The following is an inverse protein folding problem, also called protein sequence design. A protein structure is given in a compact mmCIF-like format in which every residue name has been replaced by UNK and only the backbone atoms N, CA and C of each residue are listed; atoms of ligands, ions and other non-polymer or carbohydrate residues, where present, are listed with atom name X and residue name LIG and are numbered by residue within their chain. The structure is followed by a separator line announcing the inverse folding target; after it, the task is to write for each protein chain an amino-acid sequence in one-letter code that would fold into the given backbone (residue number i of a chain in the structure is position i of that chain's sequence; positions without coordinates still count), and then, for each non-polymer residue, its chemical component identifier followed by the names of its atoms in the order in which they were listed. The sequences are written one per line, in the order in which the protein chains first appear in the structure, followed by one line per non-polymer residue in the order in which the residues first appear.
data_IF_534941703338
#
_entry.id   IF_534941703338
#
_cell.length_a   1.000
_cell.length_b   1.000
_cell.length_c   1.000
_cell.angle_alpha   90.00
_cell.angle_beta   90.00
_cell.angle_gamma   90.00
#
_symmetry.space_group_name_H-M   'P 1'
#
loop_
_entity.id
_entity.type
_entity.pdbx_description
1 polymer ?
#
# COMPACT_ATOMS: atom_id res chain seq x y z
N UNK A 1 10.50 -9.53 17.97
CA UNK A 1 10.63 -8.36 18.52
C UNK A 1 9.28 -7.70 17.48
N UNK A 2 8.76 -6.84 18.02
CA UNK A 2 7.68 -5.90 17.35
C UNK A 2 7.88 -4.80 17.10
N UNK A 3 7.27 -3.84 15.88
CA UNK A 3 7.88 -2.74 15.81
C UNK A 3 6.41 -1.84 15.12
N UNK A 4 5.52 -2.87 15.20
CA UNK A 4 3.91 -2.84 15.18
C UNK A 4 3.71 -1.31 15.98
N UNK A 5 3.14 -0.15 15.28
CA UNK A 5 2.80 1.15 15.58
C UNK A 5 1.38 1.17 16.92
N UNK A 6 1.66 1.53 17.81
CA UNK A 6 -0.19 1.69 18.82
C UNK A 6 -0.91 2.76 18.47
N UNK A 7 -0.46 4.00 18.02
CA UNK A 7 -0.72 5.30 17.41
C UNK A 7 -1.54 5.04 15.90
N UNK A 8 -0.91 4.08 15.22
CA UNK A 8 -1.42 4.14 14.28
C UNK A 8 -2.67 3.25 14.12
N UNK A 9 -2.14 1.88 15.10
CA UNK A 9 -3.92 0.88 15.40
C UNK A 9 -5.05 2.01 15.77
N UNK A 10 -4.45 2.55 16.63
CA UNK A 10 -5.80 3.62 17.37
C UNK A 10 -6.47 4.63 16.32
N UNK A 11 -5.39 5.23 15.41
CA UNK A 11 -5.90 5.83 14.48
C UNK A 11 -6.59 5.19 13.62
N UNK A 12 -6.21 4.57 13.03
CA UNK A 12 -7.61 3.60 11.89
C UNK A 12 -8.54 2.62 13.18
N UNK A 13 -8.41 2.99 13.59
CA UNK A 13 -9.75 2.11 15.00
C UNK A 13 -10.99 3.13 15.12
N UNK A 14 -10.61 4.12 14.97
CA UNK A 14 -11.36 5.49 15.02
C UNK A 14 -12.09 5.56 13.70
N UNK A 15 -11.81 5.54 12.17
CA UNK A 15 -12.05 5.31 11.13
C UNK A 15 -11.01 5.08 10.39
N UNK A 16 -11.06 3.63 10.15
CA UNK A 16 -10.52 2.73 9.61
C UNK A 16 -10.29 3.45 7.90
N UNK A 17 -9.44 3.30 7.17
CA UNK A 17 -8.86 3.46 5.93
C UNK A 17 -10.06 2.94 5.24
N UNK A 18 -10.46 3.52 3.92
CA UNK A 18 -11.11 2.86 2.65
C UNK A 18 -12.19 2.14 3.17
N UNK A 19 -13.12 2.23 4.41
CA UNK A 19 -14.37 1.83 4.42
C UNK A 19 -15.50 3.13 3.68
N UNK A 20 -16.52 2.63 2.56
CA UNK A 20 -17.37 3.33 2.11
C UNK A 20 -18.11 2.35 1.46
N UNK A 21 -19.24 2.99 1.34
CA UNK A 21 -20.29 2.07 1.39
C UNK A 21 -21.44 1.33 2.15
N UNK A 22 -22.32 0.41 1.42
CA UNK A 22 -22.53 -0.53 2.44
C UNK A 22 -22.02 -1.78 1.78
N UNK A 23 -22.77 -2.90 2.39
CA UNK A 23 -21.78 -4.35 1.82
C UNK A 23 -21.96 -4.48 0.36
N UNK A 24 -23.08 -3.62 -0.25
CA UNK A 24 -22.93 -4.23 -2.19
C UNK A 24 -21.93 -3.31 -2.50
N UNK A 25 -22.06 -2.13 -2.01
CA UNK A 25 -20.73 -1.25 -3.07
C UNK A 25 -19.63 -1.82 -2.57
N UNK A 26 -19.06 -2.42 -1.45
CA UNK A 26 -17.75 -3.24 -1.15
C UNK A 26 -17.83 -4.63 -2.30
N UNK A 27 -19.16 -4.79 -2.43
CA UNK A 27 -18.87 -6.43 -3.58
C UNK A 27 -18.92 -5.88 -4.90
N UNK A 28 -19.51 -4.70 -5.26
CA UNK A 28 -18.92 -4.18 -6.32
C UNK A 28 -17.87 -3.15 -6.92
N UNK A 29 -17.19 -3.16 -5.51
CA UNK A 29 -15.30 -2.60 -5.77
C UNK A 29 -14.84 -3.92 -6.06
N UNK A 30 -15.38 -5.15 -5.39
CA UNK A 30 -14.02 -6.52 -5.79
C UNK A 30 -14.34 -6.92 -6.81
N UNK A 31 -16.03 -7.04 -7.32
CA UNK A 31 -15.95 -7.39 -9.02
C UNK A 31 -15.16 -6.48 -10.26
N UNK A 32 -15.30 -5.15 -9.69
CA UNK A 32 -14.74 -4.05 -10.87
C UNK A 32 -13.02 -4.31 -10.76
N UNK A 33 -12.17 -4.68 -10.25
CA UNK A 33 -11.02 -4.99 -10.09
C UNK A 33 -9.84 -4.11 -10.04
N UNK A 34 -10.81 -2.98 -9.70
CA UNK A 34 -10.04 -1.75 -9.86
C UNK A 34 -8.97 -1.63 -8.87
N UNK A 35 -8.76 -2.04 -7.44
CA UNK A 35 -7.28 -1.82 -7.25
C UNK A 35 -6.49 -3.02 -7.74
N UNK A 36 -6.69 -3.82 -8.33
CA UNK A 36 -5.93 -4.87 -9.16
C UNK A 36 -5.44 -4.58 -10.21
N UNK A 37 -5.95 -3.43 -10.90
CA UNK A 37 -5.77 -3.29 -12.58
C UNK A 37 -5.07 -2.11 -12.26
N UNK A 38 -4.56 -1.55 -11.56
CA UNK A 38 -3.65 -0.90 -10.87
C UNK A 38 -2.15 -0.88 -10.71
N UNK A 39 -2.28 -2.36 -10.52
CA UNK A 39 -0.59 -3.26 -10.36
C UNK A 39 -0.69 -4.32 -11.34
N UNK A 40 -0.81 -3.92 -12.77
CA UNK A 40 -0.30 -4.42 -13.63
C UNK A 40 0.50 -5.55 -14.13
N UNK A 41 1.40 -5.82 -13.44
CA UNK A 41 2.87 -6.46 -13.01
C UNK A 41 1.97 -7.77 -11.81
N UNK A 42 1.60 -7.10 -11.63
CA UNK A 42 0.34 -8.38 -10.27
C UNK A 42 -0.24 -9.50 -11.42
N UNK A 43 -1.07 -8.47 -12.08
CA UNK A 43 -1.88 -9.57 -13.17
C UNK A 43 -1.24 -10.22 -13.93
N UNK A 44 0.08 -9.90 -14.53
CA UNK A 44 0.42 -10.95 -14.88
C UNK A 44 1.38 -11.91 -14.55
N UNK A 45 1.56 -12.11 -12.94
CA UNK A 45 2.28 -12.85 -12.70
C UNK A 45 1.53 -13.77 -11.75
N UNK A 46 0.69 -13.27 -11.09
CA UNK A 46 -0.53 -14.14 -10.64
C UNK A 46 -1.65 -15.15 -11.60
N UNK A 47 -1.54 -16.49 -10.63
CA UNK A 47 -1.97 -17.60 -11.28
C UNK A 47 -2.37 -18.24 -10.07
N UNK A 48 -3.57 -19.25 -10.48
CA UNK A 48 -4.88 -20.35 -10.01
C UNK A 48 -3.80 -20.97 -8.63
N UNK A 49 -2.35 -21.49 -9.23
CA UNK A 49 -1.57 -22.33 -8.43
C UNK A 49 -1.27 -21.82 -7.33
N UNK A 50 -1.23 -20.10 -7.41
CA UNK A 50 -0.04 -19.70 -6.30
C UNK A 50 -0.84 -19.00 -5.00
N UNK A 51 -0.18 -19.61 -4.03
CA UNK A 51 -0.27 -19.28 -2.69
C UNK A 51 0.29 -17.54 -2.42
N UNK A 52 -0.88 -16.38 -2.32
CA UNK A 52 -0.48 -14.99 -2.27
C UNK A 52 -0.50 -14.93 -0.40
N UNK A 53 0.19 -13.86 -0.32
CA UNK A 53 0.29 -13.53 1.37
C UNK A 53 0.23 -11.68 0.98
N UNK A 54 -1.06 -11.02 1.47
CA UNK A 54 -1.26 -9.65 1.84
C UNK A 54 -1.28 -9.34 3.08
N UNK A 55 0.05 -8.25 3.35
CA UNK A 55 0.14 -7.97 4.38
C UNK A 55 -0.38 -6.69 4.76
N UNK A 56 -1.58 -6.29 5.85
CA UNK A 56 -1.85 -4.66 5.89
C UNK A 56 -2.69 -4.69 4.97
N UNK A 57 -4.02 -5.77 4.85
CA UNK A 57 -4.94 -6.09 4.02
C UNK A 57 -6.04 -5.04 3.93
N UNK A 58 -5.99 -4.40 5.11
CA UNK A 58 -7.12 -3.31 5.51
C UNK A 58 -8.38 -4.08 5.52
N UNK A 59 -9.17 -3.46 4.66
CA UNK A 59 -10.73 -3.94 4.41
C UNK A 59 -10.76 -4.83 2.93
N UNK A 60 -9.28 -5.58 2.42
CA UNK A 60 -9.10 -6.34 2.16
C UNK A 60 -9.57 -6.51 0.13
N UNK A 61 -9.52 -5.24 0.12
CA UNK A 61 -9.90 -5.03 -1.62
C UNK A 61 -9.37 -6.31 -2.20
N UNK A 62 -7.59 -6.08 -2.57
CA UNK A 62 -7.05 -6.57 -3.19
C UNK A 62 -7.23 -7.90 -2.82
N UNK A 63 -6.98 -8.56 -2.08
CA UNK A 63 -6.99 -10.01 -1.65
C UNK A 63 -8.58 -10.84 -1.86
N UNK A 64 -9.51 -10.24 -2.02
CA UNK A 64 -10.63 -10.60 -2.76
C UNK A 64 -10.41 -10.50 -4.36
N UNK A 65 -10.22 -9.25 -4.78
CA UNK A 65 -9.80 -9.35 -6.26
C UNK A 65 -9.02 -10.44 -6.81
N UNK A 66 -8.04 -10.84 -6.18
CA UNK A 66 -7.33 -11.70 -6.40
C UNK A 66 -7.25 -13.03 -6.21
N UNK A 67 -8.33 -13.17 -5.38
CA UNK A 67 -9.27 -14.79 -5.67
C UNK A 67 -9.93 -14.86 -5.92
N UNK A 68 -11.04 -13.78 -6.37
CA UNK A 68 -12.06 -13.68 -7.56
C UNK A 68 -11.45 -14.04 -9.13
N UNK A 69 -10.54 -13.57 -9.25
CA UNK A 69 -10.13 -13.06 -10.65
C UNK A 69 -9.26 -14.09 -10.86
N UNK A 70 -7.81 -14.51 -10.13
CA UNK A 70 -7.29 -15.98 -10.28
C UNK A 70 -7.71 -16.78 -9.33
N UNK A 71 -8.25 -17.04 -8.75
CA UNK A 71 -8.63 -18.12 -7.82
C UNK A 71 -7.68 -18.56 -7.15
N UNK A 72 -6.21 -17.65 -6.72
CA UNK A 72 -5.30 -18.03 -6.18
C UNK A 72 -5.78 -18.06 -4.51
N UNK A 73 -4.67 -19.19 -3.93
CA UNK A 73 -5.34 -19.44 -2.29
C UNK A 73 -4.15 -18.23 -1.49
N UNK A 74 -5.54 -17.06 -1.28
CA UNK A 74 -5.35 -16.00 -0.43
C UNK A 74 -4.94 -15.95 0.58
N UNK A 75 -4.02 -15.74 1.77
CA UNK A 75 -3.96 -15.25 3.66
C UNK A 75 -3.76 -14.17 3.34
N UNK A 76 -4.41 -13.58 4.35
CA UNK A 76 -4.24 -11.89 3.97
C UNK A 76 -4.39 -11.75 6.02
N UNK A 77 -3.09 -10.44 6.05
CA UNK A 77 -3.26 -10.30 7.60
C UNK A 77 -3.29 -9.10 7.62
N UNK A 78 -3.87 -8.42 8.93
CA UNK A 78 -4.10 -7.20 9.38
C UNK A 78 -3.92 -6.79 10.69
N UNK A 79 -3.67 -5.79 11.20
CA UNK A 79 -2.81 -5.88 12.98
C UNK A 79 -4.41 -5.28 13.39
N UNK A 80 -5.85 -4.54 12.37
CA UNK A 80 -6.69 -4.19 12.66
C UNK A 80 -8.03 -5.45 12.36
N UNK A 81 -8.41 -5.29 14.00
CA UNK A 81 -9.69 -6.40 13.53
C UNK A 81 -10.75 -5.83 13.37
N UNK A 82 -11.51 -4.51 13.35
CA UNK A 82 -12.30 -4.01 12.48
C UNK A 82 -12.22 -4.18 10.88
N UNK A 83 -10.94 -3.85 10.30
CA UNK A 83 -10.90 -4.03 8.84
C UNK A 83 -11.08 -5.19 8.05
N UNK A 84 -10.07 -6.52 9.67
CA UNK A 84 -10.31 -7.68 9.14
C UNK A 84 -12.06 -8.32 8.31
N UNK A 85 -12.60 -7.93 10.16
CA UNK A 85 -13.93 -8.21 10.08
C UNK A 85 -14.49 -7.86 9.15
N UNK A 86 -14.41 -6.39 8.64
CA UNK A 86 -15.01 -6.27 7.34
C UNK A 86 -14.64 -6.69 6.32
N UNK A 87 -13.42 -7.11 5.89
CA UNK A 87 -12.32 -8.10 4.64
C UNK A 87 -13.25 -9.46 4.41
N UNK A 88 -13.48 -10.04 5.81
CA UNK A 88 -14.22 -11.00 5.77
C UNK A 88 -15.45 -11.38 5.46
N UNK A 89 -16.70 -9.92 6.25
CA UNK A 89 -17.36 -10.38 5.74
C UNK A 89 -17.98 -10.13 3.95
N UNK A 90 -17.24 -9.05 3.23
CA UNK A 90 -17.21 -8.99 1.94
C UNK A 90 -16.80 -10.28 1.10
N UNK A 91 -15.93 -10.77 1.49
CA UNK A 91 -15.45 -11.93 1.02
C UNK A 91 -16.47 -13.41 0.99
N UNK A 92 -16.93 -13.44 2.44
CA UNK A 92 -17.82 -14.46 2.31
C UNK A 92 -19.19 -14.42 1.47
N UNK A 93 -19.38 -13.02 1.73
CA UNK A 93 -20.90 -12.64 0.66
C UNK A 93 -20.70 -12.94 -0.83
N UNK A 94 -19.44 -12.84 -1.22
CA UNK A 94 -19.16 -13.45 -2.41
C UNK A 94 -18.81 -14.84 -2.32
N UNK A 95 -18.68 -15.96 -1.51
CA UNK A 95 -18.03 -17.25 -1.86
C UNK A 95 -16.45 -17.21 -1.87
N UNK A 96 -15.80 -16.20 -1.68
CA UNK A 96 -14.66 -15.77 -2.05
C UNK A 96 -13.58 -17.01 -0.90
N UNK A 97 -12.65 -17.56 -1.38
CA UNK A 97 -11.28 -18.48 -0.69
C UNK A 97 -10.23 -17.26 -0.24
N UNK A 98 -10.40 -16.48 0.42
CA UNK A 98 -9.90 -15.69 1.22
C UNK A 98 -9.36 -16.52 2.54
N UNK A 99 -8.26 -16.60 3.30
CA UNK A 99 -7.84 -16.97 4.56
C UNK A 99 -7.70 -15.52 5.27
N UNK A 100 -8.47 -14.25 6.09
CA UNK A 100 -8.23 -13.23 6.67
C UNK A 100 -7.65 -13.59 8.64
N UNK A 101 -6.65 -12.70 8.91
CA UNK A 101 -6.18 -13.03 10.10
C UNK A 101 -5.88 -11.48 10.73
N UNK A 102 -5.83 -11.55 12.35
CA UNK A 102 -5.83 -10.37 13.10
C UNK A 102 -4.33 -10.57 13.41
N UNK A 103 -3.47 -10.33 12.75
CA UNK A 103 -1.76 -10.35 13.31
C UNK A 103 -0.94 -8.84 12.98
N UNK A 104 0.09 -9.11 13.84
CA UNK A 104 1.14 -7.94 14.05
C UNK A 104 1.81 -8.80 12.67
N UNK A 105 2.51 -7.79 11.62
CA UNK A 105 3.05 -8.66 10.41
C UNK A 105 4.68 -9.28 11.11
N UNK A 106 5.08 -8.33 12.68
CA UNK A 106 6.50 -8.86 13.47
C UNK A 106 6.35 -10.11 13.93
N UNK A 107 5.05 -10.49 14.16
CA UNK A 107 5.12 -11.70 15.07
C UNK A 107 4.71 -13.25 14.61
N UNK A 108 3.87 -12.45 13.02
CA UNK A 108 2.54 -13.64 12.35
C UNK A 108 4.15 -14.51 11.45
N UNK A 109 4.02 -15.72 11.76
CA UNK A 109 4.89 -16.94 11.67
C UNK A 109 3.94 -18.36 10.52
N UNK A 110 3.85 -18.15 9.47
CA UNK A 110 3.09 -18.79 8.94
C UNK A 110 3.65 -20.20 8.47
N UNK A 111 3.43 -21.53 8.74
CA UNK A 111 3.75 -22.63 8.52
C UNK A 111 4.49 -22.91 7.21
N UNK A 112 3.81 -22.28 5.83
CA UNK A 112 4.83 -22.35 4.52
C UNK A 112 5.25 -20.83 4.37
N UNK A 113 6.06 -20.58 3.44
CA UNK A 113 6.69 -19.27 2.68
C UNK A 113 5.10 -19.72 1.70
N UNK A 114 5.10 -18.51 0.52
CA UNK A 114 4.19 -17.86 -0.53
C UNK A 114 5.58 -17.56 -1.43
N UNK A 115 4.13 -18.17 -2.79
CA UNK A 115 4.40 -17.63 -3.84
C UNK A 115 4.82 -16.04 -3.88
N UNK A 116 4.09 -15.89 -3.93
CA UNK A 116 4.40 -13.80 -3.37
C UNK A 116 3.22 -13.15 -2.12
N UNK A 117 4.57 -12.76 -1.73
CA UNK A 117 3.92 -11.39 -0.50
C UNK A 117 3.89 -9.97 -1.40
N UNK A 118 3.07 -9.28 -0.56
CA UNK A 118 2.49 -7.93 -1.62
C UNK A 118 2.27 -6.73 -0.03
N UNK A 119 2.61 -5.89 -0.11
CA UNK A 119 2.09 -5.15 1.24
C UNK A 119 1.94 -3.87 0.46
N UNK A 120 1.09 -2.85 0.57
CA UNK A 120 0.71 -1.56 -0.12
C UNK A 120 0.19 -0.51 0.27
N UNK A 121 0.77 0.27 0.95
CA UNK A 121 0.14 1.59 1.26
C UNK A 121 0.79 1.25 3.61
N UNK A 122 1.51 0.33 3.61
CA UNK A 122 1.12 -0.22 5.08
C UNK A 122 2.79 -0.09 5.28
N UNK A 123 3.21 -0.61 5.20
CA UNK A 123 5.07 -0.62 5.72
C UNK A 123 6.01 0.61 6.51
N UNK A 124 5.59 1.33 5.79
CA UNK A 124 6.19 2.80 6.17
C UNK A 124 5.37 3.49 7.53
N UNK A 125 4.25 3.04 7.79
CA UNK A 125 3.94 3.28 9.16
C UNK A 125 4.28 2.10 10.18
N UNK A 126 4.93 1.47 9.89
CA UNK A 126 6.02 0.75 11.02
C UNK A 126 6.89 1.78 11.91
N UNK A 127 7.02 0.98 13.25
CA UNK A 127 7.77 1.88 13.34
C UNK A 127 9.87 1.34 13.20
N UNK A 128 9.37 0.54 12.11
CA UNK A 128 10.59 0.43 11.22
C UNK A 128 10.54 -0.30 9.79
N UNK A 129 10.43 0.19 9.13
CA UNK A 129 9.63 -0.44 7.77
C UNK A 129 10.81 -0.81 7.06
N UNK A 130 11.91 -0.78 7.24
CA UNK A 130 13.29 -1.23 6.43
C UNK A 130 12.82 -3.07 7.17
N UNK A 131 13.09 -3.39 8.76
CA UNK A 131 12.31 -4.54 9.28
C UNK A 131 11.38 -5.08 8.85
N UNK A 132 10.29 -4.36 8.83
CA UNK A 132 9.33 -4.89 7.89
C UNK A 132 9.36 -5.44 6.31
N UNK A 133 9.99 -4.80 5.82
CA UNK A 133 10.39 -5.33 4.38
C UNK A 133 11.14 -6.37 4.45
N UNK A 134 12.21 -6.57 4.98
CA UNK A 134 13.36 -7.58 5.42
C UNK A 134 12.33 -8.66 6.20
N UNK A 135 11.74 -8.64 6.91
CA UNK A 135 10.97 -9.66 7.45
C UNK A 135 9.80 -10.44 6.43
N UNK A 136 9.43 -9.38 5.67
CA UNK A 136 8.59 -9.78 4.30
C UNK A 136 9.45 -10.74 3.36
N UNK A 137 10.55 -10.13 3.16
CA UNK A 137 11.24 -11.07 2.02
C UNK A 137 12.16 -12.30 2.76
N UNK A 138 11.95 -12.09 3.82
CA UNK A 138 13.38 -13.19 4.88
C UNK A 138 12.54 -14.63 5.23
N UNK A 139 10.69 -13.91 5.68
CA UNK A 139 10.07 -15.21 6.21
C UNK A 139 9.05 -15.22 5.40
N UNK A 140 8.59 -14.72 4.66
CA UNK A 140 7.27 -14.90 3.58
C UNK A 140 8.02 -15.50 2.21
N UNK A 141 8.03 -15.00 1.62
CA UNK A 141 8.63 -15.30 0.74
C UNK A 141 9.55 -16.35 0.02
N UNK A 142 8.94 -17.23 -0.74
CA UNK A 142 9.58 -18.96 -0.91
C UNK A 142 10.87 -18.56 -1.69
N UNK A 143 11.89 -19.09 -2.17
CA UNK A 143 13.08 -18.95 -3.10
C UNK A 143 12.15 -19.44 -4.60
N UNK A 144 12.87 -18.48 -5.26
CA UNK A 144 11.76 -18.10 -6.37
C UNK A 144 10.62 -17.27 -6.88
N UNK A 145 10.42 -16.92 -5.45
CA UNK A 145 8.91 -16.04 -5.09
C UNK A 145 8.97 -14.67 -5.41
N UNK A 146 7.93 -13.95 -5.44
CA UNK A 146 8.17 -12.46 -5.72
C UNK A 146 7.51 -11.82 -4.21
N UNK A 147 8.42 -10.55 -3.91
CA UNK A 147 7.74 -9.75 -2.98
C UNK A 147 7.57 -8.93 -3.86
N UNK A 148 6.12 -7.95 -3.63
CA UNK A 148 5.56 -6.77 -4.04
C UNK A 148 5.23 -5.51 -3.18
N UNK A 149 5.60 -4.59 -3.02
CA UNK A 149 5.82 -3.48 -2.39
C UNK A 149 5.28 -2.28 -2.72
N UNK A 150 4.54 -1.20 -1.46
CA UNK A 150 4.00 0.31 -2.40
C UNK A 150 4.34 0.82 -0.49
N UNK A 151 5.39 1.85 -1.45
CA UNK A 151 5.57 2.93 -0.34
C UNK A 151 5.65 4.46 -0.75
N UNK A 152 5.91 5.56 0.20
CA UNK A 152 5.60 6.99 0.25
C UNK A 152 7.16 7.53 -0.65
N UNK A 153 6.83 8.16 -1.47
CA UNK A 153 8.55 8.19 -2.05
C UNK A 153 9.24 9.31 -1.18
N UNK A 154 10.71 9.54 -0.90
CA UNK A 154 11.18 10.67 -0.18
C UNK A 154 10.70 11.62 -1.40
N UNK A 155 11.57 11.62 -2.25
CA UNK A 155 11.15 13.37 -3.18
C UNK A 155 9.81 13.64 -3.52
N UNK A 156 8.76 12.84 -3.68
CA UNK A 156 7.59 13.00 -3.83
C UNK A 156 6.85 13.36 -2.83
N UNK A 157 6.87 12.77 -2.14
CA UNK A 157 6.08 12.94 -0.90
C UNK A 157 6.35 14.01 0.26
N UNK A 158 7.60 14.78 0.61
CA UNK A 158 7.86 16.05 1.20
C UNK A 158 7.15 16.95 0.80
N UNK A 159 6.99 17.57 -0.90
CA UNK A 159 6.47 18.75 -1.20
C UNK A 159 4.86 18.53 -0.89
N UNK A 160 4.21 17.41 -0.96
CA UNK A 160 2.92 16.85 -0.67
C UNK A 160 2.80 17.26 0.75
N UNK A 161 3.55 17.37 2.00
CA UNK A 161 3.24 17.25 3.29
C UNK A 161 3.76 18.52 3.72
N UNK A 162 5.03 19.12 2.60
CA UNK A 162 5.30 20.35 3.07
C UNK A 162 4.04 21.75 2.88
N UNK A 163 3.21 20.95 2.01
CA UNK A 163 2.10 22.03 0.88
C UNK A 163 0.90 22.28 2.63
N UNK A 164 0.74 20.90 3.00
CA UNK A 164 -0.37 21.05 4.00
C UNK A 164 -0.17 21.44 5.55
N UNK A 165 2.00 21.62 5.62
CA UNK A 165 2.06 21.75 6.85
C UNK A 165 2.30 23.73 6.60
N UNK A 166 2.40 23.88 5.59
CA UNK A 166 2.46 25.28 5.20
C UNK A 166 1.41 25.66 6.02
N UNK A 167 0.02 25.44 5.16
CA UNK A 167 -1.19 25.94 5.71
C UNK A 167 -1.54 26.13 6.86
N UNK A 168 -1.04 25.32 7.59
CA UNK A 168 -1.38 24.82 8.89
C UNK A 168 -0.69 25.44 9.55
N UNK A 169 0.68 26.18 9.66
CA UNK A 169 1.39 26.71 10.29
C UNK A 169 0.78 28.02 10.00
N UNK A 170 0.12 28.33 8.75
CA UNK A 170 -0.29 30.09 8.59
C UNK A 170 -1.44 29.81 9.13
N UNK A 171 -1.94 29.27 9.99
CA UNK A 171 -3.60 29.41 10.88
C UNK A 171 -4.56 28.27 9.92
N UNK A 172 -4.51 27.60 9.41
CA UNK A 172 -5.44 26.81 8.36
C UNK A 172 -6.38 25.90 9.25
N UNK A 173 -7.63 25.68 9.85
CA UNK A 173 -8.08 24.53 10.77
C UNK A 173 -8.07 23.81 9.53
N UNK A 174 -8.41 22.47 10.55
CA UNK A 174 -8.35 20.65 9.61
C UNK A 174 -9.53 20.90 8.41
N UNK A 175 -10.69 21.87 8.95
CA UNK A 175 -11.87 22.07 7.48
C UNK A 175 -11.33 22.40 6.45
N UNK A 176 -10.13 23.44 6.97
CA UNK A 176 -9.45 24.15 5.30
C UNK A 176 -8.94 22.73 4.57
N UNK A 177 -7.70 22.23 5.53
CA UNK A 177 -6.94 21.13 5.06
C UNK A 177 -7.97 20.38 4.48
N UNK A 178 -9.04 19.75 4.79
CA UNK A 178 -9.75 18.91 4.05
C UNK A 178 -10.54 19.92 2.86
N UNK A 179 -11.27 20.71 3.10
CA UNK A 179 -10.88 21.71 1.75
C UNK A 179 -10.07 21.46 0.60
N UNK A 180 -8.65 21.97 1.10
CA UNK A 180 -7.14 21.78 0.03
C UNK A 180 -7.48 20.36 -0.85
N UNK A 181 -7.51 19.25 0.66
CA UNK A 181 -7.42 17.92 -0.01
C UNK A 181 -8.59 17.40 -0.93
N UNK A 182 -9.41 17.90 -0.74
CA UNK A 182 -10.60 17.92 -2.27
C UNK A 182 -10.35 18.74 -3.17
N UNK A 183 -9.51 19.73 -2.91
CA UNK A 183 -9.50 20.73 -4.46
C UNK A 183 -8.16 19.72 -4.93
N UNK A 184 -7.13 18.94 -4.47
CA UNK A 184 -6.04 18.03 -5.27
C UNK A 184 -6.70 16.50 -5.50
N UNK A 185 -7.15 16.20 -4.84
CA UNK A 185 -8.04 15.03 -4.99
C UNK A 185 -8.75 14.90 -5.86
N UNK A 186 -8.75 13.83 -6.70
CA UNK A 186 -9.90 13.28 -7.22
C UNK A 186 -11.02 12.40 -6.71
N UNK A 187 -11.40 12.35 -5.26
CA UNK A 187 -12.11 11.56 -4.32
C UNK A 187 -13.22 11.73 -4.93
N UNK A 188 -14.15 11.12 -5.42
CA UNK A 188 -15.68 11.41 -5.98
C UNK A 188 -16.26 9.88 -4.91
N UNK A 189 -16.89 10.02 -4.13
CA UNK A 189 -17.52 9.42 -3.20
C UNK A 189 -18.12 10.34 -2.13
N UNK A 190 -18.62 9.90 -0.89
CA UNK A 190 -18.88 10.33 0.49
C UNK A 190 -18.40 10.37 1.22
N UNK A 191 -18.74 11.78 2.03
CA UNK A 191 -17.75 12.51 3.01
C UNK A 191 -16.92 11.82 4.18
N UNK A 192 -17.92 10.40 4.29
CA UNK A 192 -16.88 9.63 5.25
C UNK A 192 -15.49 8.95 4.33
N UNK A 193 -15.73 8.70 3.51
CA UNK A 193 -14.75 8.21 2.58
C UNK A 193 -13.77 9.20 1.84
N UNK A 194 -14.05 10.51 1.47
CA UNK A 194 -13.12 11.59 1.87
C UNK A 194 -12.25 12.07 2.72
N UNK A 195 -12.93 12.08 3.67
CA UNK A 195 -12.43 12.48 4.82
C UNK A 195 -11.21 11.14 5.55
N UNK A 196 -11.89 10.00 5.42
CA UNK A 196 -10.67 8.59 5.32
C UNK A 196 -9.98 9.15 4.79
N UNK A 197 -9.30 9.49 3.62
CA UNK A 197 -8.43 9.81 2.80
C UNK A 197 -7.48 10.72 2.99
N UNK A 198 -8.50 11.18 3.48
CA UNK A 198 -7.58 12.97 3.90
C UNK A 198 -6.91 12.62 4.73
N UNK A 199 -7.27 12.07 6.40
CA UNK A 199 -6.92 11.44 7.40
C UNK A 199 -5.47 10.90 7.18
N UNK A 200 -5.64 9.51 6.35
CA UNK A 200 -4.42 8.76 6.11
C UNK A 200 -3.32 9.69 5.03
N UNK A 201 -3.85 10.45 4.60
CA UNK A 201 -2.94 11.47 3.59
C UNK A 201 -2.00 12.32 4.58
N UNK A 202 -2.49 13.19 5.46
CA UNK A 202 -2.72 14.50 5.61
C UNK A 202 -2.52 14.62 7.49
N UNK A 203 -3.16 13.67 7.43
CA UNK A 203 -2.97 13.69 9.38
C UNK A 203 -2.62 12.40 9.82
N UNK A 204 -1.88 11.45 9.49
CA UNK A 204 -1.27 10.35 9.66
C UNK A 204 -0.75 10.64 11.13
N UNK A 205 -0.35 9.68 12.39
CA UNK A 205 0.47 10.14 12.94
C UNK A 205 1.72 9.58 12.71
N UNK A 206 2.32 8.94 11.98
CA UNK A 206 3.65 8.19 11.42
C UNK A 206 3.33 7.42 10.67
N UNK A 207 4.59 8.22 9.40
CA UNK A 207 4.94 7.75 7.94
C UNK A 207 6.47 7.69 8.06
N UNK A 208 7.37 7.02 7.50
CA UNK A 208 8.16 7.14 6.70
C UNK A 208 8.40 7.08 5.37
N UNK A 209 9.87 7.76 4.64
CA UNK A 209 9.66 8.01 3.25
C UNK A 209 10.67 7.35 2.56
N UNK A 210 10.94 6.45 1.31
CA UNK A 210 11.53 6.15 0.86
C UNK A 210 12.28 6.36 -0.54
N UNK A 211 13.45 6.01 -0.72
CA UNK A 211 13.68 5.38 -2.10
C UNK A 211 13.66 4.47 -2.78
N UNK A 212 13.31 3.80 -4.13
CA UNK A 212 13.47 2.66 -4.63
C UNK A 212 14.90 2.44 -4.61
N UNK A 213 16.18 3.24 -4.57
CA UNK A 213 17.52 2.91 -4.20
C UNK A 213 17.64 1.94 -2.94
N UNK A 214 16.78 2.64 -1.94
CA UNK A 214 17.35 2.00 -1.07
C UNK A 214 16.55 1.04 -0.63
N UNK A 215 15.45 0.91 -1.10
CA UNK A 215 14.80 -0.08 -0.93
C UNK A 215 14.95 -1.43 -1.90
N UNK A 216 15.88 -0.92 -3.30
CA UNK A 216 16.26 -2.29 -3.51
C UNK A 216 17.57 -2.78 -3.07
N UNK A 217 18.62 -1.89 -2.69
CA UNK A 217 19.80 -2.12 -2.01
C UNK A 217 19.24 -3.06 -0.86
N UNK A 218 18.40 -2.84 0.08
CA UNK A 218 17.74 -3.72 1.23
C UNK A 218 17.04 -4.91 0.41
N UNK A 219 16.78 -5.26 -0.30
CA UNK A 219 16.00 -6.26 -0.95
C UNK A 219 17.35 -7.48 -1.85
N UNK A 220 18.23 -6.58 -2.07
CA UNK A 220 19.53 -6.93 -2.52
C UNK A 220 19.79 -8.02 -2.09
N UNK A 221 20.35 -7.07 -0.69
CA UNK A 221 21.18 -7.90 0.47
C UNK A 221 20.70 -9.35 0.47
N UNK A 222 19.23 -9.54 0.46
CA UNK A 222 18.47 -10.34 0.89
C UNK A 222 18.02 -11.87 -0.41
N UNK A 223 18.99 -11.44 -1.25
CA UNK A 223 18.86 -12.61 -2.70
C UNK A 223 17.78 -12.31 -3.49
N UNK A 224 17.32 -11.16 -3.24
CA UNK A 224 15.76 -10.46 -4.09
C UNK A 224 16.30 -9.23 -5.17
N UNK A 225 16.20 -9.48 -6.68
CA UNK A 225 16.49 -8.65 -7.59
C UNK A 225 14.83 -7.83 -7.99
N UNK A 226 14.77 -6.38 -8.74
CA UNK A 226 14.21 -5.81 -9.22
C UNK A 226 14.03 -6.48 -10.29
N UNK A 227 12.42 -6.19 -10.33
CA UNK A 227 11.64 -6.53 -11.90
C UNK A 227 11.01 -5.87 -12.44
N UNK A 228 10.34 -5.15 -11.46
CA UNK A 228 9.18 -4.02 -12.44
C UNK A 228 9.05 -2.84 -11.41
N UNK A 229 9.01 -1.58 -11.47
CA UNK A 229 8.39 -0.55 -10.65
C UNK A 229 7.76 0.67 -10.84
N UNK A 230 6.73 1.05 -10.73
CA UNK A 230 6.05 2.51 -10.90
C UNK A 230 6.78 3.15 -11.22
N UNK A 231 8.51 3.63 -11.25
CA UNK A 231 9.32 4.80 -11.34
C UNK A 231 9.52 4.71 -12.91
N UNK A 232 9.42 3.88 -13.77
CA UNK A 232 9.22 4.19 -15.30
C UNK A 232 7.58 3.45 -15.70
N UNK A 233 6.78 3.87 -15.10
CA UNK A 233 5.79 3.21 -15.49
C UNK A 233 5.29 1.73 -16.12
N UNK A 234 6.39 0.66 -15.29
CA UNK A 234 6.40 -0.69 -15.35
C UNK A 234 6.93 -1.52 -16.93
N UNK A 235 7.66 0.06 -17.03
CA UNK A 235 8.15 -0.04 -18.19
C UNK A 235 9.49 -1.28 -18.36
N UNK A 236 10.01 -2.29 -19.27
CA UNK A 236 11.71 -3.00 -18.88
C UNK A 236 12.66 -1.58 -18.64
N UNK A 237 13.32 -2.15 -18.09
CA UNK A 237 15.12 -1.18 -18.04
C UNK A 237 16.06 -2.10 -18.28
N UNK A 238 17.00 -1.14 -18.37
CA UNK A 238 18.20 -2.46 -18.45
C UNK A 238 19.16 -2.37 -17.49
N UNK A 239 19.28 -1.13 -16.64
CA UNK A 239 20.11 -0.76 -15.81
C UNK A 239 18.88 -0.22 -14.10
N UNK A 240 19.20 -0.79 -13.31
CA UNK A 240 18.51 0.20 -11.71
C UNK A 240 19.20 1.38 -11.51
N UNK A 241 20.11 1.84 -11.97
CA UNK A 241 20.51 3.21 -11.93
C UNK A 241 20.05 4.55 -12.92
N UNK A 242 19.18 3.76 -13.86
CA UNK A 242 18.10 4.52 -14.41
C UNK A 242 17.26 5.42 -14.14
N UNK A 243 16.90 3.73 -13.25
CA UNK A 243 15.84 3.72 -12.31
C UNK A 243 15.56 5.30 -11.17
N UNK A 244 16.73 5.01 -10.49
CA UNK A 244 17.31 5.59 -9.29
C UNK A 244 17.17 7.08 -10.06
N UNK A 245 17.91 7.71 -10.65
CA UNK A 245 18.38 8.60 -11.23
C UNK A 245 16.98 9.43 -11.88
N UNK A 246 15.77 8.70 -12.54
CA UNK A 246 14.51 9.39 -12.88
C UNK A 246 14.05 10.48 -11.29
N UNK A 247 14.45 8.77 -9.41
CA UNK A 247 13.80 9.22 -8.28
C UNK A 247 13.67 10.80 -8.29
N UNK A 248 14.66 11.44 -8.63
CA UNK A 248 15.41 12.93 -8.19
C UNK A 248 14.33 13.85 -8.96
N UNK A 249 14.03 13.70 -9.95
CA UNK A 249 12.92 14.51 -10.55
C UNK A 249 11.49 14.38 -9.96
N UNK A 250 11.27 13.55 -8.89
CA UNK A 250 9.80 13.73 -8.74
C UNK A 250 9.64 14.98 -7.44
N UNK A 251 10.75 15.51 -6.90
CA UNK A 251 10.25 16.77 -6.16
C UNK A 251 9.56 17.72 -6.81
N UNK A 252 10.12 18.09 -8.31
CA UNK A 252 9.99 19.07 -8.79
C UNK A 252 8.60 18.43 -9.70
N UNK A 253 7.94 17.51 -9.94
CA UNK A 253 6.91 16.72 -10.42
C UNK A 253 5.99 17.25 -9.23
N UNK A 254 6.17 17.02 -7.54
CA UNK A 254 5.33 16.83 -6.77
C UNK A 254 4.99 18.42 -6.65
N UNK A 255 5.93 19.56 -6.99
CA UNK A 255 5.23 20.71 -6.71
C UNK A 255 5.06 21.53 -8.16
N UNK A 256 5.00 20.74 -9.18
CA UNK A 256 3.97 21.64 -10.45
C UNK A 256 2.84 20.95 -9.99
N UNK A 257 2.69 19.48 -9.96
CA UNK A 257 1.28 19.12 -9.83
C UNK A 257 0.15 19.35 -8.73
N UNK A 258 0.99 19.97 -7.38
CA UNK A 258 -0.05 20.74 -6.52
C UNK A 258 0.07 22.27 -6.87
N UNK A 259 0.68 23.02 -7.88
CA UNK A 259 0.74 24.25 -8.35
C UNK A 259 -0.71 24.19 -9.31
N UNK A 260 -0.59 22.75 -10.46
CA UNK A 260 -2.00 22.78 -11.16
C UNK A 260 -3.10 21.94 -10.26
N UNK A 261 -3.35 22.12 -9.14
CA UNK A 261 -4.41 22.03 -8.38
C UNK A 261 -4.58 20.39 -8.46
N UNK A 262 -3.62 19.78 -8.80
CA UNK A 262 -3.36 17.82 -8.97
C UNK A 262 -3.01 17.24 -7.98
N UNK A 263 -3.42 15.77 -6.96
CA UNK A 263 -2.92 15.32 -6.38
C UNK A 263 -1.52 14.64 -7.23
N UNK A 264 -0.93 14.32 -6.27
CA UNK A 264 0.38 13.77 -6.14
C UNK A 264 0.74 13.14 -5.13
N UNK A 265 0.66 12.55 -4.14
CA UNK A 265 1.04 11.95 -2.85
C UNK A 265 2.52 11.38 -2.99
N UNK A 266 3.03 11.35 -3.74
CA UNK A 266 4.71 10.81 -3.41
C UNK A 266 4.49 9.30 -3.54
N UNK A 267 3.90 8.47 -3.80
CA UNK A 267 3.95 6.76 -4.00
C UNK A 267 4.93 6.02 -5.02
N UNK A 268 5.41 5.27 -4.53
CA UNK A 268 5.96 4.22 -5.58
C UNK A 268 5.49 2.47 -5.26
N UNK A 269 5.31 1.94 -6.28
CA UNK A 269 5.54 0.39 -6.34
C UNK A 269 6.80 -0.12 -6.54
N UNK A 270 7.32 -1.41 -6.22
CA UNK A 270 8.66 -1.85 -6.61
C UNK A 270 8.20 -3.51 -6.66
N UNK A 271 8.62 -4.58 -7.67
CA UNK A 271 8.33 -5.86 -7.76
C UNK A 271 9.48 -6.51 -7.62
N UNK A 272 9.99 -6.89 -6.62
CA UNK A 272 11.25 -8.39 -6.30
C UNK A 272 11.79 -9.42 -6.75
N UNK A 273 11.56 -10.15 -7.32
CA UNK A 273 11.89 -11.36 -7.39
C UNK A 273 13.40 -12.02 -6.83
N UNK A 274 12.82 -12.87 -5.54
CA UNK A 274 13.82 -13.85 -4.33
C UNK A 274 14.74 -15.21 -5.63
N UNK A 275 15.80 -14.89 -5.50
CA UNK A 275 16.62 -15.98 -5.86
C UNK A 275 15.97 -17.68 -5.40
#
# INVERSE_FOLDING_TARGET
MSFANEDVLKFYKELPFNIFGDIQEHQKNIKSGVSLKNHPVLTNILTKKMKVLEVGCGVGWLSAQIADRFQATVTSIDFNQVAIDTAQKAADSLGLNVKYEVADLFKFEPKEKFDICISLGVLHHTNNCIAAIQRCVENYVKSGGYFYVGLYHLYGRRPFLQHFEKLAAGGASEGDLLKEYSRLSKVKTDDTHLYSWFRDQVLHPHETQHTLQEITEVCANLGAKLVSTSINQFKDFNSESELFDQELAYEAVSHQRISEGKYFPGFFTALYRKN
#
